data_IF_813735789340
#
_entry.id   IF_813735789340
#
_cell.length_a   1.000
_cell.length_b   1.000
_cell.length_c   1.000
_cell.angle_alpha   90.00
_cell.angle_beta   90.00
_cell.angle_gamma   90.00
#
_symmetry.space_group_name_H-M   'P 1'
#
loop_
_entity.id
_entity.type
_entity.pdbx_description
1 polymer ?
#
# COMPACT_ATOMS: atom_id res chain seq x y z
N UNK A 1 12.21 -23.05 6.70
CA UNK A 1 10.99 -22.49 7.15
C UNK A 1 10.94 -21.13 6.73
N UNK A 2 11.20 -20.74 5.94
CA UNK A 2 11.33 -19.60 4.76
C UNK A 2 9.55 -19.26 4.27
N UNK A 3 9.21 -20.32 3.73
CA UNK A 3 7.77 -20.09 2.73
C UNK A 3 6.99 -19.41 3.42
N UNK A 4 7.09 -19.89 4.90
CA UNK A 4 5.50 -19.92 5.88
C UNK A 4 6.00 -17.96 6.03
N UNK A 5 7.22 -17.35 5.55
CA UNK A 5 7.00 -15.99 6.07
C UNK A 5 6.76 -15.21 4.67
N UNK A 6 6.90 -15.93 3.11
CA UNK A 6 6.63 -15.16 1.97
C UNK A 6 5.06 -15.13 2.20
N UNK A 7 4.40 -16.17 2.89
CA UNK A 7 3.04 -15.95 2.42
C UNK A 7 2.28 -14.95 3.39
N UNK A 8 2.73 -14.37 4.40
CA UNK A 8 2.32 -13.82 5.77
C UNK A 8 2.34 -12.37 4.76
N UNK A 9 4.05 -11.77 4.21
CA UNK A 9 4.11 -10.76 3.40
C UNK A 9 3.43 -10.38 2.24
N UNK A 10 2.53 -11.31 1.82
CA UNK A 10 1.67 -11.06 0.69
C UNK A 10 0.54 -10.74 1.05
N UNK A 11 0.09 -11.52 2.32
CA UNK A 11 -1.11 -11.07 2.87
C UNK A 11 -0.78 -9.92 3.65
N UNK A 12 0.08 -9.11 3.82
CA UNK A 12 0.43 -7.89 4.31
C UNK A 12 0.23 -6.77 3.01
N UNK A 13 0.69 -7.25 2.00
CA UNK A 13 0.72 -6.25 0.68
C UNK A 13 -1.05 -6.23 0.28
N UNK A 14 -1.74 -7.41 0.10
CA UNK A 14 -3.04 -7.48 -0.02
C UNK A 14 -3.87 -6.64 0.58
N UNK A 15 -3.39 -6.59 1.88
CA UNK A 15 -4.07 -5.88 3.31
C UNK A 15 -4.14 -4.42 2.83
N UNK A 16 -2.77 -3.95 2.48
CA UNK A 16 -2.42 -2.53 2.24
C UNK A 16 -3.12 -2.18 1.23
N UNK A 17 -2.64 -3.26 -0.04
CA UNK A 17 -3.20 -2.85 -1.33
C UNK A 17 -5.46 -2.15 -1.00
N UNK A 18 -5.70 -3.51 -0.70
CA UNK A 18 -7.60 -2.91 -0.33
C UNK A 18 -7.50 -1.95 0.31
N UNK A 19 -7.01 -1.60 1.61
CA UNK A 19 -6.82 -0.20 2.16
C UNK A 19 -6.54 1.29 1.74
N UNK A 20 -5.66 0.69 0.63
CA UNK A 20 -5.23 2.16 0.03
C UNK A 20 -6.51 2.06 -1.34
N UNK A 21 -7.22 1.28 -2.08
CA UNK A 21 -8.43 1.30 -2.77
C UNK A 21 -9.44 1.95 -1.55
N UNK A 22 -9.53 1.27 -0.33
CA UNK A 22 -10.73 2.14 0.04
C UNK A 22 -10.82 3.69 0.68
N UNK A 23 -8.93 4.05 1.12
CA UNK A 23 -8.73 5.43 0.96
C UNK A 23 -8.97 6.55 -0.30
N UNK A 24 -8.80 5.75 -1.10
CA UNK A 24 -9.14 6.47 -2.37
C UNK A 24 -10.74 6.61 -2.78
N UNK A 25 -11.31 5.35 -2.77
CA UNK A 25 -13.09 5.27 -2.77
C UNK A 25 -13.20 6.48 -2.02
N UNK A 26 -13.30 6.68 -0.61
CA UNK A 26 -13.66 7.45 0.54
C UNK A 26 -13.10 8.77 -0.07
N UNK A 27 -11.66 9.21 -0.39
CA UNK A 27 -11.67 10.86 -1.03
C UNK A 27 -12.50 11.12 -1.59
N UNK A 28 -12.76 9.93 -2.76
CA UNK A 28 -13.51 10.21 -4.10
C UNK A 28 -15.12 10.63 -3.42
N UNK A 29 -15.77 9.40 -2.90
CA UNK A 29 -17.12 9.61 -2.32
C UNK A 29 -17.02 11.12 -1.32
N UNK A 30 -15.95 11.50 -1.08
CA UNK A 30 -16.09 12.75 -0.10
C UNK A 30 -16.39 14.09 -0.63
N UNK A 31 -15.01 13.52 -1.83
CA UNK A 31 -15.52 15.01 -3.12
C UNK A 31 -16.40 15.09 -3.71
N UNK A 32 -17.21 13.77 -4.03
CA UNK A 32 -18.61 14.20 -4.50
C UNK A 32 -19.37 15.00 -4.15
N UNK A 33 -19.21 13.87 -2.48
CA UNK A 33 -20.35 14.82 -1.63
C UNK A 33 -20.43 16.47 -1.00
N UNK A 34 -19.29 17.07 -1.20
CA UNK A 34 -18.63 18.31 -1.24
C UNK A 34 -19.06 18.90 -2.10
N UNK A 35 -19.20 18.59 -3.50
CA UNK A 35 -19.44 19.23 -4.88
C UNK A 35 -21.21 19.00 -4.75
N UNK A 36 -21.81 18.01 -4.63
CA UNK A 36 -23.20 18.29 -4.78
C UNK A 36 -23.92 19.04 -3.52
N UNK A 37 -23.37 19.35 -2.34
CA UNK A 37 -24.45 19.58 -1.07
C UNK A 37 -24.12 21.69 -1.80
N UNK A 38 -24.74 21.78 -1.06
CA UNK A 38 -25.25 23.23 -1.44
C UNK A 38 -25.17 24.10 -0.15
N UNK A 39 -25.45 23.62 0.95
CA UNK A 39 -25.26 24.55 2.15
C UNK A 39 -24.09 23.46 3.20
N UNK A 40 -23.15 24.26 3.83
CA UNK A 40 -22.27 23.66 4.75
C UNK A 40 -22.43 24.57 6.18
N UNK A 41 -22.62 23.29 6.88
CA UNK A 41 -22.62 23.52 8.41
C UNK A 41 -21.57 23.28 9.01
N UNK A 42 -21.02 24.13 10.27
CA UNK A 42 -19.88 24.27 11.27
C UNK A 42 -19.20 23.22 11.09
N UNK A 43 -20.24 22.51 11.71
CA UNK A 43 -20.19 21.18 12.42
C UNK A 43 -19.48 20.09 11.61
N UNK A 44 -20.00 20.14 10.15
CA UNK A 44 -19.69 19.19 9.02
C UNK A 44 -18.74 19.53 8.30
N UNK A 45 -17.98 21.11 8.26
CA UNK A 45 -16.52 21.47 8.18
C UNK A 45 -15.59 20.91 8.84
N UNK A 46 -15.84 20.70 10.41
CA UNK A 46 -15.01 20.35 11.00
C UNK A 46 -14.85 18.93 11.47
N UNK A 47 -15.58 18.42 11.17
CA UNK A 47 -15.76 16.60 11.33
C UNK A 47 -15.32 16.26 9.98
N UNK A 48 -15.33 16.94 8.55
CA UNK A 48 -14.37 16.78 7.41
C UNK A 48 -13.13 17.00 7.91
N UNK A 49 -12.63 18.49 8.28
CA UNK A 49 -11.45 18.40 9.16
C UNK A 49 -10.46 17.43 9.77
N UNK A 50 -11.50 16.96 10.53
CA UNK A 50 -11.15 16.11 11.91
C UNK A 50 -10.94 14.70 10.87
N UNK A 51 -11.58 14.13 10.09
CA UNK A 51 -11.58 13.12 9.32
C UNK A 51 -10.37 12.80 8.47
N UNK A 52 -10.23 13.87 7.53
CA UNK A 52 -9.27 14.27 6.78
C UNK A 52 -7.19 14.14 7.40
N UNK A 53 -7.54 14.83 8.65
CA UNK A 53 -6.28 14.62 10.25
C UNK A 53 -6.57 13.06 10.03
N UNK A 54 -7.06 12.33 10.33
CA UNK A 54 -6.61 11.29 11.02
C UNK A 54 -6.60 10.15 9.47
N UNK A 55 -7.43 10.50 8.21
CA UNK A 55 -7.23 9.78 7.12
C UNK A 55 -5.70 10.26 6.35
N UNK A 56 -5.38 10.97 6.12
CA UNK A 56 -3.99 11.31 5.32
C UNK A 56 -2.98 10.61 6.33
N UNK A 57 -2.71 10.43 7.29
CA UNK A 57 -1.18 9.99 7.94
C UNK A 57 -1.46 8.62 7.83
N UNK A 58 -3.03 7.96 7.88
CA UNK A 58 -3.46 6.69 7.54
C UNK A 58 -3.10 5.88 6.08
N UNK A 59 -3.54 6.65 5.51
CA UNK A 59 -3.31 6.51 3.46
C UNK A 59 -1.85 6.93 3.40
N UNK A 60 -0.90 7.87 3.56
CA UNK A 60 0.11 7.95 3.57
C UNK A 60 0.94 6.35 4.60
N UNK A 61 0.31 6.37 5.24
CA UNK A 61 1.32 4.34 6.00
C UNK A 61 1.17 3.91 4.90
N UNK A 62 -0.04 3.48 4.70
CA UNK A 62 -0.18 2.39 3.74
C UNK A 62 0.23 2.35 2.27
N UNK A 63 0.60 3.76 1.86
CA UNK A 63 1.06 3.78 0.95
C UNK A 63 2.73 3.38 0.93
N UNK A 64 3.16 3.92 2.28
CA UNK A 64 4.18 3.74 2.58
C UNK A 64 4.59 1.77 2.91
N UNK A 65 4.61 1.37 3.18
CA UNK A 65 4.32 -0.29 3.40
C UNK A 65 3.99 -0.74 1.69
N UNK A 66 3.12 -0.03 1.16
CA UNK A 66 3.23 -0.67 -0.45
C UNK A 66 4.28 -0.61 -1.39
N UNK A 67 5.00 0.29 -1.14
CA UNK A 67 6.24 0.82 -1.78
C UNK A 67 7.01 -0.23 -1.02
N UNK A 68 7.31 -0.30 0.04
CA UNK A 68 8.46 -1.04 1.10
C UNK A 68 8.14 -2.69 0.30
N UNK A 69 7.07 -3.28 -0.15
CA UNK A 69 6.80 -4.71 -0.10
C UNK A 69 6.76 -4.78 -2.13
N UNK A 70 6.39 -4.25 -2.57
CA UNK A 70 6.65 -3.77 -4.05
C UNK A 70 7.84 -3.56 -4.78
N UNK A 71 8.82 -2.70 -3.86
CA UNK A 71 10.14 -2.83 -3.97
C UNK A 71 11.21 -3.90 -3.78
N UNK A 72 10.86 -4.37 -2.31
CA UNK A 72 11.49 -6.01 -2.20
C UNK A 72 10.69 -6.86 -3.40
N UNK A 73 9.75 -7.07 -3.70
CA UNK A 73 9.14 -8.32 -4.65
C UNK A 73 9.74 -7.55 -5.74
N UNK A 74 9.95 -6.72 -6.66
CA UNK A 74 10.68 -6.13 -7.79
C UNK A 74 12.23 -6.19 -8.17
N UNK A 75 12.80 -5.70 -6.72
CA UNK A 75 14.30 -6.02 -6.23
C UNK A 75 14.23 -6.96 -5.81
N UNK A 76 14.23 -8.10 -6.37
CA UNK A 76 14.95 -9.43 -6.07
C UNK A 76 16.35 -9.19 -6.47
N UNK A 77 17.46 -8.66 -5.86
CA UNK A 77 19.01 -9.28 -5.67
C UNK A 77 18.48 -10.61 -6.55
N UNK A 78 19.00 -10.60 -7.49
CA UNK A 78 19.36 -12.30 -8.20
C UNK A 78 20.61 -11.93 -7.28
N UNK A 79 20.45 -13.31 -6.35
CA UNK A 79 22.08 -13.14 -5.38
C UNK A 79 22.65 -14.50 -6.22
N UNK A 80 23.40 -14.10 -7.43
CA UNK A 80 24.22 -14.74 -7.91
C UNK A 80 25.02 -15.68 -6.30
N UNK A 81 25.23 -16.84 -6.18
CA UNK A 81 26.02 -16.73 -4.91
C UNK A 81 27.60 -16.66 -5.00
N UNK A 82 28.00 -15.81 -4.77
CA UNK A 82 29.09 -14.95 -5.04
C UNK A 82 30.34 -15.94 -4.61
N UNK A 83 30.17 -17.42 -3.75
CA UNK A 83 30.64 -17.86 -3.23
C UNK A 83 30.49 -19.30 -4.37
N UNK A 84 29.63 -19.61 -4.73
CA UNK A 84 29.88 -20.54 -5.82
C UNK A 84 29.87 -20.36 -7.35
N UNK A 85 29.64 -19.26 -7.70
CA UNK A 85 29.46 -18.33 -9.18
C UNK A 85 29.36 -19.56 -10.24
N UNK A 86 28.62 -20.80 -9.67
CA UNK A 86 27.89 -21.63 -10.71
C UNK A 86 26.96 -21.60 -11.59
N UNK A 87 26.98 -20.98 -13.25
CA UNK A 87 26.40 -20.76 -13.92
C UNK A 87 26.00 -22.86 -13.98
N UNK A 88 24.92 -22.97 -14.16
CA UNK A 88 24.68 -24.27 -14.73
C UNK A 88 25.23 -24.97 -16.38
N UNK A 89 26.51 -25.35 -16.60
CA UNK A 89 26.61 -25.92 -17.42
C UNK A 89 26.27 -26.96 -17.88
N UNK A 90 25.13 -26.83 -18.72
CA UNK A 90 24.68 -28.41 -19.93
C UNK A 90 25.67 -28.49 -20.27
N UNK A 91 26.54 -29.44 -19.88
CA UNK A 91 27.20 -30.43 -20.75
C UNK A 91 26.51 -32.00 -20.99
N UNK A 92 25.62 -31.54 -22.12
CA UNK A 92 24.93 -33.08 -22.93
C UNK A 92 24.65 -32.78 -24.03
#
# INVERSE_FOLDING_TARGET
MVDKFYSSKGLLSLAASFGCLFFIGTFAWLAIDVITRSFYEVGYLLAILVGLLIIFPMAFWMLFLLKKEWFAWTHYPIRFDRKNQLVPRNSH
#
